data_IF_235975125959
#
_entry.id   IF_235975125959
#
_cell.length_a   1.000
_cell.length_b   1.000
_cell.length_c   1.000
_cell.angle_alpha   90.00
_cell.angle_beta   90.00
_cell.angle_gamma   90.00
#
_symmetry.space_group_name_H-M   'P 1'
#
loop_
_entity.id
_entity.type
_entity.pdbx_description
1 polymer ?
#
# COMPACT_ATOMS: atom_id res chain seq x y z
N UNK A 1 1.11 43.89 -2.93
CA UNK A 1 0.77 42.91 -4.34
C UNK A 1 2.43 42.61 -4.62
N UNK A 2 2.63 41.49 -4.84
CA UNK A 2 3.99 41.06 -5.70
C UNK A 2 3.40 41.63 -7.20
N UNK A 3 3.69 42.56 -8.10
CA UNK A 3 3.54 42.51 -9.12
C UNK A 3 4.60 41.84 -10.11
N UNK A 4 4.94 40.91 -11.08
CA UNK A 4 5.95 40.96 -12.08
C UNK A 4 5.83 42.28 -13.10
N UNK A 5 7.12 42.90 -12.93
CA UNK A 5 7.28 44.45 -14.00
C UNK A 5 6.91 43.35 -15.64
N UNK A 6 6.38 43.91 -16.46
CA UNK A 6 6.05 43.85 -18.28
C UNK A 6 7.55 43.38 -18.15
N UNK A 7 7.45 41.95 -19.20
CA UNK A 7 8.77 41.56 -20.02
C UNK A 7 9.79 41.18 -18.57
N UNK A 8 9.42 40.80 -17.76
CA UNK A 8 10.74 40.25 -16.55
C UNK A 8 10.44 39.39 -16.41
N UNK A 9 11.51 37.90 -17.27
CA UNK A 9 11.12 36.65 -17.66
C UNK A 9 11.52 35.91 -16.50
N UNK A 10 12.61 36.46 -14.97
CA UNK A 10 12.70 35.61 -14.28
C UNK A 10 12.00 34.91 -13.74
N UNK A 11 10.53 35.27 -13.09
CA UNK A 11 9.70 34.52 -12.48
C UNK A 11 8.50 33.94 -13.01
N UNK A 12 8.84 34.41 -14.60
CA UNK A 12 7.33 33.96 -15.44
C UNK A 12 7.99 32.52 -15.81
N UNK A 13 8.82 32.14 -16.09
CA UNK A 13 9.32 31.04 -16.38
C UNK A 13 9.39 29.72 -16.06
N UNK A 14 9.44 30.22 -14.26
CA UNK A 14 9.42 28.75 -13.87
C UNK A 14 7.76 28.54 -13.51
N UNK A 15 6.84 29.64 -14.16
CA UNK A 15 5.60 29.51 -14.01
C UNK A 15 4.74 28.86 -15.09
N UNK A 16 5.25 29.14 -16.09
CA UNK A 16 5.43 28.80 -17.92
C UNK A 16 5.58 27.43 -18.19
N UNK A 17 6.46 27.32 -17.45
CA UNK A 17 7.19 25.54 -17.81
C UNK A 17 5.57 24.56 -16.70
N UNK A 18 5.51 25.00 -15.02
CA UNK A 18 4.04 24.56 -14.95
C UNK A 18 3.16 24.70 -15.34
N UNK A 19 3.06 25.61 -15.93
CA UNK A 19 0.95 25.70 -16.62
C UNK A 19 1.22 24.76 -18.29
N UNK A 20 2.50 24.88 -18.78
CA UNK A 20 2.08 24.05 -20.08
C UNK A 20 2.50 22.77 -19.76
N UNK A 21 3.13 21.86 -18.53
CA UNK A 21 3.15 20.47 -17.84
C UNK A 21 1.85 20.53 -17.10
N UNK A 22 1.31 21.28 -16.63
CA UNK A 22 -0.29 21.26 -15.87
C UNK A 22 -1.15 21.25 -17.17
N UNK A 23 -1.17 21.63 -18.03
CA UNK A 23 -2.27 21.53 -19.34
C UNK A 23 -2.14 20.40 -20.25
N UNK A 24 -0.29 19.87 -20.23
CA UNK A 24 -0.10 18.62 -21.22
C UNK A 24 -0.56 17.66 -20.24
N UNK A 25 -0.97 17.42 -18.96
CA UNK A 25 -1.92 16.74 -17.87
C UNK A 25 -2.84 16.54 -17.94
N UNK A 26 -3.88 17.70 -18.30
CA UNK A 26 -4.99 18.08 -17.79
C UNK A 26 -5.81 17.68 -19.10
N UNK A 27 -4.96 17.87 -20.57
CA UNK A 27 -5.06 17.36 -21.42
C UNK A 27 -5.51 15.70 -22.07
N UNK A 28 -4.74 14.85 -21.11
CA UNK A 28 -4.42 13.68 -21.02
C UNK A 28 -5.97 13.52 -20.02
N UNK A 29 -6.23 13.69 -19.40
CA UNK A 29 -7.67 13.65 -18.89
C UNK A 29 -8.63 13.96 -19.13
N UNK A 30 -8.86 14.72 -19.90
CA UNK A 30 -10.02 15.64 -20.68
C UNK A 30 -10.58 14.56 -21.48
N UNK A 31 -9.21 14.41 -22.17
CA UNK A 31 -9.69 13.53 -23.74
C UNK A 31 -10.32 14.41 -24.65
N UNK A 32 -10.87 14.22 -25.83
CA UNK A 32 -11.69 14.29 -27.21
C UNK A 32 -12.90 14.51 -26.90
N UNK A 33 -13.57 13.49 -25.56
CA UNK A 33 -14.74 13.73 -25.67
C UNK A 33 -15.82 14.08 -24.57
N UNK A 34 -14.79 15.02 -23.61
CA UNK A 34 -14.85 15.20 -22.10
C UNK A 34 -14.42 16.97 -22.26
N UNK A 35 -13.73 17.63 -23.34
CA UNK A 35 -13.64 18.91 -23.10
C UNK A 35 -14.54 19.80 -21.95
N UNK A 36 -15.87 19.80 -22.31
CA UNK A 36 -16.81 20.08 -21.33
C UNK A 36 -17.02 20.27 -19.62
N UNK A 37 -15.72 19.07 -19.36
CA UNK A 37 -15.61 18.96 -17.84
C UNK A 37 -14.38 18.98 -17.62
N UNK A 38 -13.64 19.99 -18.20
CA UNK A 38 -12.31 20.11 -17.60
C UNK A 38 -11.71 20.33 -16.15
N UNK A 39 -12.81 21.07 -16.02
CA UNK A 39 -13.16 21.45 -13.78
C UNK A 39 -13.30 20.33 -13.15
N UNK A 40 -13.43 19.11 -13.79
CA UNK A 40 -13.74 18.08 -12.78
C UNK A 40 -12.50 17.19 -12.42
N UNK A 41 -11.46 17.50 -13.73
CA UNK A 41 -10.14 16.91 -13.68
C UNK A 41 -8.94 17.82 -13.52
N UNK A 42 -9.41 18.93 -13.16
CA UNK A 42 -8.50 19.81 -12.29
C UNK A 42 -7.59 19.80 -10.96
N UNK A 43 -8.35 19.00 -10.69
CA UNK A 43 -7.71 18.09 -8.98
C UNK A 43 -6.84 16.64 -9.45
N UNK A 44 -7.13 16.20 -10.48
CA UNK A 44 -6.55 15.28 -10.85
C UNK A 44 -5.45 15.46 -11.45
N UNK A 45 -5.55 16.57 -11.91
CA UNK A 45 -4.32 17.00 -13.08
C UNK A 45 -3.39 18.06 -12.04
N UNK A 46 -3.67 17.97 -11.16
CA UNK A 46 -3.01 18.82 -9.81
C UNK A 46 -2.61 17.73 -8.76
N UNK A 47 -3.20 16.74 -8.65
CA UNK A 47 -2.27 15.71 -7.87
C UNK A 47 -1.22 15.14 -8.62
N UNK A 48 -1.63 14.53 -10.05
CA UNK A 48 -0.60 14.16 -10.67
C UNK A 48 0.85 15.01 -11.07
N UNK A 49 0.43 16.35 -11.32
CA UNK A 49 2.11 17.33 -10.63
C UNK A 49 2.60 17.01 -9.58
N UNK A 50 1.64 17.12 -8.55
CA UNK A 50 2.30 16.99 -7.02
C UNK A 50 3.13 15.79 -6.93
N UNK A 51 2.79 14.97 -7.36
CA UNK A 51 3.35 13.32 -7.17
C UNK A 51 4.24 13.30 -8.43
N UNK A 52 4.39 13.52 -8.82
CA UNK A 52 5.62 13.47 -10.11
C UNK A 52 6.62 13.95 -9.58
N UNK A 53 7.80 13.29 -10.00
CA UNK A 53 9.59 14.00 -9.93
C UNK A 53 9.57 14.58 -10.91
N UNK A 54 10.25 16.26 -10.28
CA UNK A 54 10.42 16.95 -10.82
C UNK A 54 11.98 16.99 -11.60
N UNK A 55 12.53 17.19 -12.53
CA UNK A 55 13.68 17.13 -13.51
C UNK A 55 14.92 18.09 -12.44
N UNK A 56 14.10 18.78 -12.10
CA UNK A 56 15.59 20.10 -11.52
C UNK A 56 15.97 19.58 -9.84
N UNK A 57 14.51 19.23 -9.45
CA UNK A 57 15.06 18.66 -7.80
C UNK A 57 15.00 16.85 -7.68
N UNK A 58 14.89 16.41 -8.33
CA UNK A 58 15.27 14.71 -8.38
C UNK A 58 13.94 14.15 -7.41
N UNK A 59 13.00 14.87 -6.77
CA UNK A 59 12.21 14.47 -5.70
C UNK A 59 10.81 15.04 -6.25
N UNK A 60 9.74 14.55 -6.01
CA UNK A 60 8.13 14.93 -6.29
C UNK A 60 7.74 16.66 -5.15
N UNK A 61 7.21 17.28 -5.79
CA UNK A 61 6.96 18.49 -4.50
C UNK A 61 5.94 18.28 -3.74
N UNK A 62 5.50 17.20 -3.88
CA UNK A 62 4.24 16.60 -2.37
C UNK A 62 5.53 16.17 -1.56
N UNK A 63 6.60 15.31 -1.95
CA UNK A 63 7.83 14.96 -0.82
C UNK A 63 8.19 16.05 -0.24
N UNK A 64 8.83 17.16 -1.03
CA UNK A 64 9.40 18.89 -0.25
C UNK A 64 8.77 19.10 0.65
N UNK A 65 7.40 19.34 0.49
CA UNK A 65 6.60 19.92 0.82
C UNK A 65 5.83 19.04 2.77
N UNK A 66 5.68 18.04 2.42
CA UNK A 66 5.46 17.03 3.57
C UNK A 66 6.67 16.12 4.09
N UNK A 67 7.71 15.61 3.48
CA UNK A 67 8.66 14.93 4.21
C UNK A 67 8.36 13.65 3.82
N UNK A 68 7.16 13.18 3.39
CA UNK A 68 6.25 11.96 2.76
C UNK A 68 6.83 11.23 1.51
N UNK A 69 6.60 9.99 1.23
CA UNK A 69 6.33 9.76 -0.11
C UNK A 69 4.99 9.52 -0.43
N UNK A 70 4.85 10.08 -1.59
CA UNK A 70 3.18 9.39 -1.84
C UNK A 70 2.90 7.93 -1.58
N UNK A 71 1.31 7.61 -0.84
CA UNK A 71 1.11 6.20 -1.55
C UNK A 71 -0.19 6.25 -2.17
N UNK A 72 0.42 5.96 -3.42
CA UNK A 72 -0.70 5.93 -4.48
C UNK A 72 -2.00 4.22 -4.53
N UNK A 73 -2.95 4.65 -4.78
CA UNK A 73 -3.29 3.34 -4.27
C UNK A 73 -3.27 2.31 -5.80
N UNK A 74 -2.63 1.30 -5.07
CA UNK A 74 -2.01 0.08 -6.19
C UNK A 74 -0.14 0.03 -5.92
N UNK A 75 0.21 0.94 -4.36
CA UNK A 75 1.39 0.75 -4.24
C UNK A 75 1.49 -0.01 -3.28
N UNK A 76 2.54 -1.13 -3.05
CA UNK A 76 2.84 -2.17 -2.28
C UNK A 76 2.42 -1.89 -0.78
N UNK A 77 1.22 -2.27 -0.14
CA UNK A 77 0.70 -1.69 1.07
C UNK A 77 2.27 -2.64 2.32
N UNK A 78 2.97 -1.88 3.04
CA UNK A 78 3.92 -2.53 3.89
C UNK A 78 2.90 -2.27 5.16
N UNK A 79 2.80 -3.35 5.75
CA UNK A 79 1.75 -3.27 6.53
C UNK A 79 2.25 -2.82 7.95
N UNK A 80 1.59 -2.16 8.36
CA UNK A 80 2.07 -0.79 9.18
C UNK A 80 2.60 -1.97 10.51
N UNK A 81 3.13 -1.33 11.71
CA UNK A 81 3.52 -2.10 12.88
C UNK A 81 2.74 -2.67 13.49
N UNK A 82 1.50 -1.86 13.54
CA UNK A 82 0.05 -3.10 14.67
C UNK A 82 -0.31 -3.78 13.35
N UNK A 83 -0.58 -3.83 12.52
CA UNK A 83 -0.59 -4.94 11.41
C UNK A 83 0.15 -6.07 11.66
N UNK A 84 1.54 -5.81 11.50
CA UNK A 84 2.79 -6.88 12.18
C UNK A 84 2.47 -7.57 13.39
N UNK A 85 1.79 -6.70 14.45
CA UNK A 85 1.59 -7.16 15.74
C UNK A 85 0.77 -7.89 15.67
N UNK A 86 -0.46 -7.43 15.20
CA UNK A 86 -1.71 -8.42 14.79
C UNK A 86 -1.58 -9.76 14.21
N UNK A 87 -1.28 -9.54 13.70
CA UNK A 87 -0.17 -10.91 12.51
C UNK A 87 0.32 -11.82 13.57
N UNK A 88 1.33 -11.44 14.40
CA UNK A 88 2.30 -12.19 15.52
C UNK A 88 1.25 -12.83 16.71
N UNK A 89 0.39 -11.82 16.63
CA UNK A 89 -0.86 -11.91 17.25
C UNK A 89 -1.16 -13.57 17.12
N UNK A 90 -1.95 -13.07 16.14
CA UNK A 90 -2.87 -14.08 15.48
C UNK A 90 -1.73 -15.68 15.59
N UNK A 91 -0.74 -15.65 14.77
CA UNK A 91 -0.34 -16.75 15.18
C UNK A 91 0.32 -17.12 15.83
N UNK A 92 0.32 -16.45 17.23
CA UNK A 92 0.78 -16.88 18.05
C UNK A 92 -0.83 -17.75 18.80
N UNK A 93 -1.38 -17.59 18.86
CA UNK A 93 -2.98 -17.73 19.20
C UNK A 93 -3.42 -19.13 18.38
N UNK A 94 -3.55 -19.71 17.23
CA UNK A 94 -3.13 -20.60 16.12
C UNK A 94 -2.08 -21.44 16.86
N UNK A 95 -0.85 -21.06 17.21
CA UNK A 95 -0.30 -22.06 17.36
C UNK A 95 -0.38 -22.76 18.64
N UNK A 96 -0.95 -22.01 19.92
CA UNK A 96 -1.53 -22.57 21.13
C UNK A 96 -2.94 -23.21 20.93
N UNK A 97 -3.54 -23.01 19.71
CA UNK A 97 -4.50 -24.26 19.74
C UNK A 97 -3.97 -25.24 19.18
N UNK A 98 -3.74 -25.22 18.26
CA UNK A 98 -3.03 -26.49 17.80
C UNK A 98 -1.99 -27.33 19.12
N UNK A 99 -1.13 -26.48 19.94
CA UNK A 99 -0.73 -27.30 21.35
C UNK A 99 -1.79 -27.97 21.85
N UNK A 100 -2.74 -27.44 22.48
CA UNK A 100 -4.00 -27.98 23.10
C UNK A 100 -4.66 -28.68 22.51
N UNK A 101 -5.09 -28.93 21.05
CA UNK A 101 -5.78 -29.92 20.73
C UNK A 101 -5.07 -30.71 19.99
N UNK A 102 -3.23 -31.14 19.89
CA UNK A 102 -2.62 -32.23 19.61
C UNK A 102 -2.70 -33.23 20.28
N UNK A 103 -2.22 -33.76 21.79
CA UNK A 103 -2.69 -34.37 22.74
C UNK A 103 -4.00 -34.80 22.82
N UNK A 104 -4.90 -34.61 22.62
CA UNK A 104 -6.47 -34.78 22.46
C UNK A 104 -6.33 -35.47 20.95
N UNK A 105 -6.27 -34.98 20.23
CA UNK A 105 -6.09 -36.06 18.84
C UNK A 105 -4.99 -37.35 19.05
N UNK A 106 -4.00 -36.79 19.86
CA UNK A 106 -2.99 -38.41 19.78
C UNK A 106 -3.82 -39.03 20.39
N UNK A 107 -4.61 -38.67 21.59
CA UNK A 107 -4.89 -39.52 22.40
C UNK A 107 -5.93 -40.71 21.71
N UNK A 108 -7.22 -39.83 20.93
CA UNK A 108 -7.78 -40.23 19.84
C UNK A 108 -7.36 -41.26 19.30
N UNK A 109 -6.49 -40.56 18.34
CA UNK A 109 -5.49 -41.50 17.24
C UNK A 109 -5.37 -42.85 17.71
N UNK A 110 -4.18 -43.00 19.10
CA UNK A 110 -3.71 -43.77 20.04
C UNK A 110 -4.81 -45.33 20.24
N UNK A 111 -5.73 -44.72 20.96
CA UNK A 111 -7.17 -44.92 21.62
C UNK A 111 -7.95 -46.26 20.29
N UNK A 112 -8.22 -45.39 19.13
CA UNK A 112 -8.60 -46.59 17.69
C UNK A 112 -7.84 -47.54 17.32
N UNK A 113 -6.49 -46.89 17.57
CA UNK A 113 -5.25 -48.06 16.67
C UNK A 113 -5.02 -49.02 17.69
N UNK A 114 -5.07 -49.02 18.99
CA UNK A 114 -5.05 -49.86 20.20
C UNK A 114 -6.35 -50.79 19.51
N UNK A 115 -7.07 -50.79 19.40
CA UNK A 115 -8.49 -51.69 19.09
C UNK A 115 -8.50 -52.44 17.84
N UNK A 116 -7.61 -52.52 16.72
CA UNK A 116 -7.31 -53.22 15.70
C UNK A 116 -6.30 -53.82 15.81
N UNK A 117 -5.16 -53.51 17.13
CA UNK A 117 -4.07 -54.16 17.24
C UNK A 117 -4.05 -55.34 18.58
N UNK A 118 -5.00 -55.27 19.71
CA UNK A 118 -4.75 -55.65 20.53
C UNK A 118 -5.02 -57.33 20.52
N UNK A 119 -4.91 -58.18 19.48
CA UNK A 119 -4.24 -59.54 19.90
C UNK A 119 -2.72 -59.82 19.54
N UNK A 120 -1.97 -58.45 18.99
CA UNK A 120 -0.31 -58.55 18.90
C UNK A 120 0.41 -57.65 20.68
N UNK A 121 -0.41 -57.47 21.26
CA UNK A 121 0.08 -57.05 22.44
C UNK A 121 0.80 -58.25 23.67
N UNK A 122 1.58 -58.33 23.91
CA UNK A 122 2.45 -59.30 24.97
C UNK A 122 1.92 -58.89 26.19
N UNK A 123 1.88 -59.75 27.23
CA UNK A 123 1.91 -59.54 28.32
C UNK A 123 2.95 -58.46 29.03
N UNK A 124 3.11 -57.27 29.47
CA UNK A 124 4.21 -56.77 29.89
C UNK A 124 4.43 -55.36 28.68
N UNK A 125 3.52 -55.26 27.52
CA UNK A 125 3.67 -54.08 26.94
C UNK A 125 3.09 -52.18 27.50
N UNK A 126 3.21 -52.61 28.79
CA UNK A 126 2.83 -51.28 29.63
C UNK A 126 3.93 -50.12 30.05
#
# INVERSE_FOLDING_TARGET
YILTSAYHSRSNDVIERFNRLFDGILAKYVGDNTINKWDEYVDHALFACRIRQHHALGKAPFYMIYGVEVKLLGDEQVPTRVQQINQLVQQRDIVRQRLDSNPIKMKIYYDHRLKDHVGELQPNDW
#
